data_IF_897291160371
#
_entry.id   IF_897291160371
#
_cell.length_a   1.000
_cell.length_b   1.000
_cell.length_c   1.000
_cell.angle_alpha   90.00
_cell.angle_beta   90.00
_cell.angle_gamma   90.00
#
_symmetry.space_group_name_H-M   'P 1'
#
loop_
_entity.id
_entity.type
_entity.pdbx_description
1 polymer ?
#
# COMPACT_ATOMS: atom_id res chain seq x y z
N UNK A 1 -11.89 -6.47 -7.51
CA UNK A 1 -10.46 -6.09 -8.03
C UNK A 1 -11.10 -5.12 -9.03
N UNK A 2 -11.65 -4.97 -10.17
CA UNK A 2 -12.16 -3.91 -10.86
C UNK A 2 -13.19 -2.39 -9.88
N UNK A 3 -14.10 -3.01 -9.13
CA UNK A 3 -14.78 -1.94 -8.45
C UNK A 3 -13.37 -0.89 -7.55
N UNK A 4 -12.83 -1.85 -6.68
CA UNK A 4 -11.64 -0.97 -5.53
C UNK A 4 -10.74 -0.30 -6.93
N UNK A 5 -10.60 -0.21 -7.83
CA UNK A 5 -9.81 0.33 -8.98
C UNK A 5 -10.69 1.82 -9.37
N UNK A 6 -11.69 1.13 -9.62
CA UNK A 6 -12.89 2.37 -9.99
C UNK A 6 -12.86 3.22 -8.97
N UNK A 7 -13.54 2.72 -7.16
CA UNK A 7 -13.46 3.51 -6.35
C UNK A 7 -12.28 4.17 -5.84
N UNK A 8 -11.06 3.64 -6.14
CA UNK A 8 -9.95 4.63 -5.76
C UNK A 8 -9.88 5.52 -6.88
N UNK A 9 -10.13 4.96 -8.39
CA UNK A 9 -9.73 5.90 -9.12
C UNK A 9 -10.63 7.33 -9.06
N UNK A 10 -11.79 6.99 -8.71
CA UNK A 10 -12.50 8.35 -7.86
C UNK A 10 -12.07 9.00 -7.23
N UNK A 11 -11.72 8.63 -5.74
CA UNK A 11 -11.31 9.43 -4.44
C UNK A 11 -10.32 9.86 -4.85
N UNK A 12 -8.60 9.62 -5.79
CA UNK A 12 -7.80 10.22 -6.22
C UNK A 12 -7.88 11.55 -7.03
N UNK A 13 -9.19 11.45 -7.78
CA UNK A 13 -9.33 12.30 -8.52
C UNK A 13 -8.25 11.91 -9.90
N UNK A 14 -8.26 10.74 -10.55
CA UNK A 14 -7.42 10.22 -11.69
C UNK A 14 -8.01 9.05 -11.79
N UNK A 15 -7.41 8.35 -13.21
CA UNK A 15 -7.99 7.40 -13.85
C UNK A 15 -6.21 6.05 -13.47
N UNK A 16 -6.81 5.07 -12.82
CA UNK A 16 -5.93 4.19 -12.38
C UNK A 16 -5.86 3.52 -13.41
N UNK A 17 -4.42 3.09 -14.23
CA UNK A 17 -4.43 2.33 -15.36
C UNK A 17 -4.33 1.05 -15.16
N UNK A 18 -3.72 0.64 -13.45
CA UNK A 18 -4.10 -0.86 -13.11
C UNK A 18 -3.80 -0.86 -11.46
N UNK A 19 -4.35 -2.00 -10.65
CA UNK A 19 -3.72 -2.01 -9.47
C UNK A 19 -3.27 -3.48 -9.49
N UNK A 20 -2.04 -3.69 -8.47
CA UNK A 20 -1.58 -4.84 -8.30
C UNK A 20 -1.24 -5.24 -7.13
N UNK A 21 -1.62 -6.57 -6.44
CA UNK A 21 -1.53 -7.29 -5.57
C UNK A 21 0.06 -7.47 -5.03
N UNK A 22 -0.06 -6.81 -3.99
CA UNK A 22 1.61 -7.41 -3.77
C UNK A 22 1.68 -7.92 -2.52
N UNK A 23 1.05 -7.58 -1.73
CA UNK A 23 0.61 -8.93 -0.03
C UNK A 23 -0.93 -9.35 -0.47
N UNK A 24 -1.10 -10.29 0.31
CA UNK A 24 -2.58 -10.44 0.23
C UNK A 24 -2.12 -12.01 1.34
N UNK A 25 -3.17 -11.50 2.72
CA UNK A 25 -3.51 -12.12 4.08
C UNK A 25 -5.60 -12.46 4.21
N UNK A 26 -5.60 -13.15 4.65
CA UNK A 26 -6.99 -13.58 5.31
C UNK A 26 -7.98 -12.06 5.10
N UNK A 27 -7.55 -11.38 6.09
CA UNK A 27 -8.00 -9.83 6.16
C UNK A 27 -7.88 -8.85 5.49
N UNK A 28 -6.47 -8.23 4.96
CA UNK A 28 -5.94 -7.64 4.46
C UNK A 28 -5.38 -8.07 3.20
N UNK A 29 -5.39 -7.04 2.63
CA UNK A 29 -4.17 -6.96 0.88
C UNK A 29 -3.62 -5.77 0.48
N UNK A 30 -2.62 -5.49 -0.13
CA UNK A 30 -1.78 -4.40 0.37
C UNK A 30 -1.61 -4.31 -1.60
N UNK A 31 -2.07 -3.20 -2.27
CA UNK A 31 -1.78 -2.99 -3.37
C UNK A 31 -1.15 -2.04 -4.02
N UNK A 32 -0.60 -2.35 -5.13
CA UNK A 32 0.24 -1.21 -5.72
C UNK A 32 -0.56 -0.37 -6.63
N UNK A 33 -0.63 0.85 -6.91
CA UNK A 33 -1.49 1.79 -7.89
C UNK A 33 -0.96 2.15 -8.81
N UNK A 34 -1.16 2.23 -9.99
CA UNK A 34 -0.83 3.16 -11.14
C UNK A 34 -1.42 3.74 -12.10
N UNK A 35 -0.55 5.49 -12.55
CA UNK A 35 -1.46 6.27 -12.93
C UNK A 35 -2.00 5.88 -13.97
N UNK A 36 -2.40 6.68 -14.93
CA UNK A 36 -3.49 6.80 -16.25
C UNK A 36 -2.21 6.40 -17.36
N UNK A 37 -1.13 6.42 -16.91
CA UNK A 37 0.05 6.55 -17.82
C UNK A 37 0.54 5.18 -17.53
N UNK A 38 0.70 4.44 -16.61
CA UNK A 38 1.19 3.15 -16.05
C UNK A 38 2.25 3.30 -15.10
N UNK A 39 2.42 4.49 -15.01
CA UNK A 39 4.24 4.38 -13.75
C UNK A 39 3.03 4.54 -12.56
N UNK A 40 4.19 3.83 -11.72
CA UNK A 40 4.10 3.47 -10.07
C UNK A 40 3.80 4.96 -9.39
N UNK A 41 2.46 4.90 -8.47
CA UNK A 41 1.78 5.90 -7.87
C UNK A 41 3.18 5.98 -6.74
N UNK A 42 3.28 7.34 -5.68
CA UNK A 42 3.99 7.48 -4.40
C UNK A 42 3.05 6.90 -3.67
N UNK A 43 1.83 6.18 -4.12
CA UNK A 43 0.82 6.04 -2.82
C UNK A 43 0.71 4.55 -2.94
N UNK A 44 -0.13 3.53 -1.56
CA UNK A 44 -0.39 2.49 -2.13
C UNK A 44 -1.87 2.40 -1.06
N UNK A 45 -2.67 1.45 -1.50
CA UNK A 45 -3.85 0.90 -1.15
C UNK A 45 -3.83 -0.24 0.04
N UNK A 46 -4.32 -0.38 1.25
CA UNK A 46 -4.34 -1.58 2.11
C UNK A 46 -5.80 -1.59 1.90
N UNK A 47 -6.29 -2.93 1.73
CA UNK A 47 -7.84 -3.01 1.84
C UNK A 47 -8.50 -4.20 2.96
N UNK A 48 -8.92 -3.73 3.96
CA UNK A 48 -9.42 -4.71 5.17
C UNK A 48 -10.71 -5.33 4.81
N UNK A 49 -10.83 -6.39 5.20
CA UNK A 49 -12.21 -7.02 5.00
C UNK A 49 -13.29 -6.77 6.56
N UNK A 50 -12.43 -6.44 7.65
CA UNK A 50 -13.24 -6.25 8.89
C UNK A 50 -12.80 -4.63 9.58
N UNK A 51 -14.49 -4.34 9.36
CA UNK A 51 -14.52 -2.96 9.93
C UNK A 51 -13.56 -2.24 10.68
N UNK A 52 -13.00 -1.09 11.03
CA UNK A 52 -12.36 -0.51 11.74
C UNK A 52 -10.66 -0.54 11.71
N UNK A 53 -10.15 -1.83 11.09
CA UNK A 53 -9.15 -2.15 11.21
C UNK A 53 -8.19 -1.38 10.30
N UNK A 54 -8.74 -0.25 8.89
CA UNK A 54 -7.69 0.43 8.36
C UNK A 54 -7.69 1.70 9.48
N UNK A 55 -8.89 2.44 10.23
CA UNK A 55 -8.77 3.19 11.16
C UNK A 55 -7.96 3.24 11.84
N UNK A 56 -7.94 1.92 12.80
CA UNK A 56 -6.83 1.77 14.00
C UNK A 56 -5.20 1.71 13.57
N UNK A 57 -5.17 0.92 12.15
CA UNK A 57 -3.81 1.13 11.69
C UNK A 57 -3.43 2.38 11.31
N UNK A 58 -4.52 2.92 10.96
CA UNK A 58 -4.16 4.83 10.44
C UNK A 58 -3.56 5.54 12.09
N UNK A 59 -4.56 4.96 12.77
CA UNK A 59 -3.86 5.93 14.20
C UNK A 59 -2.62 5.45 14.80
N UNK A 60 -2.44 4.04 14.58
CA UNK A 60 -0.83 3.65 15.38
C UNK A 60 0.07 4.01 14.48
N UNK A 61 0.09 4.24 13.44
CA UNK A 61 1.03 4.48 12.21
C UNK A 61 1.02 5.84 12.54
N UNK A 62 0.04 6.98 12.77
CA UNK A 62 0.49 7.95 12.99
C UNK A 62 0.85 8.68 14.64
N UNK A 63 0.93 7.75 15.36
CA UNK A 63 1.21 7.80 16.54
C UNK A 63 2.90 7.53 16.74
N UNK A 64 3.19 6.01 15.92
CA UNK A 64 4.82 5.65 15.82
C UNK A 64 5.32 7.15 15.37
N UNK A 65 4.76 7.53 14.13
CA UNK A 65 5.62 8.68 13.33
C UNK A 65 5.71 9.89 13.96
N UNK A 66 4.97 10.20 15.40
CA UNK A 66 5.08 11.37 16.10
C UNK A 66 6.35 11.12 17.06
N UNK A 67 6.40 10.12 17.46
CA UNK A 67 6.83 9.86 18.96
C UNK A 67 7.91 8.61 18.84
N UNK A 68 8.16 7.98 17.47
CA UNK A 68 9.17 6.93 17.08
C UNK A 68 10.12 7.51 16.32
N UNK A 69 11.55 6.42 16.75
CA UNK A 69 13.15 6.65 16.06
C UNK A 69 13.03 6.47 14.60
N UNK A 70 11.96 5.41 14.37
CA UNK A 70 11.91 4.96 12.81
C UNK A 70 10.74 5.90 12.14
N UNK A 71 11.50 5.78 10.95
CA UNK A 71 10.63 6.58 9.66
C UNK A 71 9.15 5.72 9.70
N UNK A 72 8.07 6.44 9.64
CA UNK A 72 6.62 5.86 9.74
C UNK A 72 6.61 5.86 8.48
N UNK A 73 5.35 5.00 7.38
CA UNK A 73 5.06 5.52 6.22
C UNK A 73 4.05 6.74 6.39
N UNK A 74 3.88 7.74 5.87
CA UNK A 74 2.40 8.29 5.99
C UNK A 74 1.07 8.10 5.54
N UNK A 75 0.58 8.79 6.14
CA UNK A 75 -1.07 8.21 6.25
C UNK A 75 -1.58 8.94 5.09
N UNK A 76 -2.53 8.85 3.98
CA UNK A 76 -2.65 10.14 3.22
C UNK A 76 -4.72 10.15 3.58
N UNK A 77 -5.06 8.78 4.05
CA UNK A 77 -6.16 8.87 4.41
C UNK A 77 -7.05 7.63 4.51
N UNK A 78 -7.66 7.38 5.34
CA UNK A 78 -9.19 5.91 4.99
C UNK A 78 -10.63 6.30 4.39
N UNK A 79 -10.69 5.24 3.68
CA UNK A 79 -11.91 4.92 3.47
C UNK A 79 -12.91 3.74 4.01
N UNK A 80 -13.98 4.30 4.75
CA UNK A 80 -14.36 3.16 4.81
C UNK A 80 -16.23 3.24 4.60
N UNK A 81 -16.83 2.04 4.58
CA UNK A 81 -17.96 1.98 3.57
C UNK A 81 -19.13 1.72 5.12
N UNK A 82 -19.87 2.73 5.37
CA UNK A 82 -20.85 3.01 6.53
C UNK A 82 -22.17 2.44 5.82
N UNK A 83 -22.06 2.41 4.07
CA UNK A 83 -23.61 2.46 3.76
C UNK A 83 -23.56 1.08 3.10
N UNK A 84 -22.60 0.61 2.43
CA UNK A 84 -22.38 -0.15 1.41
C UNK A 84 -21.76 -1.29 1.83
N UNK A 85 -21.53 -2.76 1.44
CA UNK A 85 -20.51 -3.80 2.18
C UNK A 85 -19.31 -3.56 1.85
N UNK A 86 -18.50 -2.70 1.72
CA UNK A 86 -17.09 -2.91 1.01
C UNK A 86 -15.40 -2.40 1.41
N UNK A 87 -14.83 -3.09 1.59
CA UNK A 87 -13.75 -3.15 2.02
C UNK A 87 -13.19 -1.69 2.93
N UNK A 88 -12.59 -1.74 4.19
CA UNK A 88 -12.30 -0.44 4.30
C UNK A 88 -10.88 -0.29 3.94
N UNK A 89 -10.68 0.54 3.53
CA UNK A 89 -9.37 0.82 2.58
C UNK A 89 -8.23 2.32 3.67
N UNK A 90 -7.11 1.82 3.46
CA UNK A 90 -6.05 2.96 4.19
C UNK A 90 -4.89 3.34 2.73
N UNK A 91 -4.91 4.35 2.91
CA UNK A 91 -4.12 4.95 1.82
C UNK A 91 -3.08 5.68 2.29
N UNK A 92 -1.50 5.07 1.81
CA UNK A 92 -0.46 5.38 2.67
C UNK A 92 0.92 5.25 1.45
N UNK A 93 1.95 5.92 2.20
CA UNK A 93 2.82 6.07 1.41
C UNK A 93 3.51 4.72 0.91
N UNK A 94 3.74 4.26 -0.70
CA UNK A 94 4.58 3.76 -1.08
C UNK A 94 6.36 3.86 -0.81
N UNK A 95 6.36 3.57 0.49
CA UNK A 95 8.29 3.34 0.86
C UNK A 95 9.05 2.67 -0.06
N UNK A 96 10.05 3.05 -0.45
CA UNK A 96 10.60 2.86 -1.01
C UNK A 96 11.90 2.03 -0.07
N UNK A 97 12.56 0.83 -0.75
CA UNK A 97 13.31 -0.37 -0.13
C UNK A 97 13.35 -1.54 -0.20
N UNK A 98 13.70 -2.35 0.37
CA UNK A 98 13.54 -3.99 0.51
C UNK A 98 13.52 -4.52 1.76
N UNK A 99 12.56 -5.28 2.43
CA UNK A 99 12.48 -5.74 4.04
C UNK A 99 13.83 -6.23 3.94
N UNK A 100 14.25 -5.94 5.50
CA UNK A 100 15.18 -6.73 5.82
C UNK A 100 15.36 -8.18 6.16
N UNK A 101 14.35 -8.53 5.83
CA UNK A 101 13.58 -10.27 5.76
C UNK A 101 13.83 -10.97 4.29
N UNK A 102 13.47 -9.98 3.31
CA UNK A 102 13.52 -10.17 2.45
C UNK A 102 15.22 -10.92 1.70
N UNK A 103 15.43 -12.33 1.02
CA UNK A 103 16.03 -13.08 2.21
C UNK A 103 17.61 -12.76 1.93
N UNK A 104 18.05 -13.59 3.66
CA UNK A 104 20.10 -13.26 3.56
C UNK A 104 20.26 -13.54 2.13
N UNK A 105 20.97 -12.82 1.67
CA UNK A 105 21.55 -12.54 0.24
C UNK A 105 22.36 -14.17 -0.03
N UNK A 106 21.88 -14.88 -0.54
CA UNK A 106 22.95 -15.93 -1.26
C UNK A 106 23.79 -15.09 -2.28
N UNK A 107 25.08 -15.64 -2.48
CA UNK A 107 26.13 -14.55 -3.21
C UNK A 107 25.07 -14.19 -4.54
N UNK A 108 24.66 -15.11 -5.20
CA UNK A 108 24.35 -15.40 -6.34
C UNK A 108 23.15 -14.02 -6.23
N UNK A 109 22.26 -14.08 -5.65
CA UNK A 109 21.20 -13.10 -6.04
C UNK A 109 21.43 -11.47 -5.85
N UNK A 110 22.90 -11.49 -4.61
CA UNK A 110 23.32 -9.98 -4.56
C UNK A 110 24.02 -9.51 -6.22
N UNK A 111 24.43 -10.65 -6.95
CA UNK A 111 25.43 -10.56 -8.34
C UNK A 111 24.06 -9.82 -9.05
N UNK A 112 22.98 -10.94 -8.91
CA UNK A 112 21.62 -10.52 -9.66
C UNK A 112 21.00 -8.46 -9.46
N UNK A 113 21.26 -8.35 -8.34
CA UNK A 113 20.42 -7.22 -8.17
C UNK A 113 21.82 -6.16 -8.83
N UNK A 114 23.23 -6.05 -8.66
CA UNK A 114 23.35 -5.06 -8.99
C UNK A 114 23.22 -5.29 -10.39
N UNK A 115 23.00 -5.68 -11.17
CA UNK A 115 22.82 -5.77 -12.85
C UNK A 115 21.87 -4.56 -13.05
N UNK A 116 20.97 -4.60 -11.89
CA UNK A 116 19.42 -4.26 -11.92
C UNK A 116 19.47 -2.67 -11.26
N UNK A 117 20.55 -2.57 -10.25
CA UNK A 117 20.39 -1.03 -9.94
C UNK A 117 21.13 -0.22 -11.24
N UNK A 118 20.24 0.72 -11.53
CA UNK A 118 21.03 2.11 -12.24
C UNK A 118 21.77 3.38 -11.51
#
# INVERSE_FOLDING_TARGET
MEQLRAELSHLLGEKLSRIECVNEKADTALWALYDSQGNPMPLMARSFSTPGKARQLAWKTTMLARSGTVRMPTIYGVMTHEEHPGPDVLLLERMRGVSVEAPARTPERWEQLKDQIV
#
